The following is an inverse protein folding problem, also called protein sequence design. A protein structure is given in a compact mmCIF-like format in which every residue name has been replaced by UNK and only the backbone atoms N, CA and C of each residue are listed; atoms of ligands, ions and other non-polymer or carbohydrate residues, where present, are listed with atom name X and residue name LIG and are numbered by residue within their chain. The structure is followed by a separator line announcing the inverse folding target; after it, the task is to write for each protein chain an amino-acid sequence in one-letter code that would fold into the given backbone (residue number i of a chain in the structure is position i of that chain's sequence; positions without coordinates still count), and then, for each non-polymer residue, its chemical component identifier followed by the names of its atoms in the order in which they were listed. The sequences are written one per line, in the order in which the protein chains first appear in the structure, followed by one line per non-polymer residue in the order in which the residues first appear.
data_IF_485649575480
#
_entry.id   IF_485649575480
#
_cell.length_a   1.000
_cell.length_b   1.000
_cell.length_c   1.000
_cell.angle_alpha   90.00
_cell.angle_beta   90.00
_cell.angle_gamma   90.00
#
_symmetry.space_group_name_H-M   'P 1'
#
loop_
_entity.id
_entity.type
_entity.pdbx_description
1 polymer ?
#
# COMPACT_ATOMS: atom_id res chain seq x y z
N UNK A 1 1.50 -24.96 6.79
CA UNK A 1 1.26 -23.72 6.16
C UNK A 1 0.54 -23.13 6.50
N UNK A 2 0.62 -21.72 7.42
CA UNK A 2 -0.20 -21.13 8.38
C UNK A 2 -1.11 -20.08 7.07
N UNK A 3 -2.15 -20.39 7.21
CA UNK A 3 -3.58 -20.20 6.06
C UNK A 3 -3.90 -19.20 5.55
N UNK A 4 -2.92 -18.79 4.39
CA UNK A 4 -3.44 -17.08 3.57
C UNK A 4 -4.78 -16.76 4.01
N UNK A 5 -5.82 -17.57 4.27
CA UNK A 5 -7.48 -16.76 4.67
C UNK A 5 -6.67 -15.94 5.76
N UNK A 6 -6.17 -16.57 6.64
CA UNK A 6 -6.27 -15.62 7.99
C UNK A 6 -5.07 -13.83 7.94
N UNK A 7 -4.44 -14.30 7.24
CA UNK A 7 -4.39 -12.99 7.07
C UNK A 7 -4.87 -11.91 6.22
N UNK A 8 -5.67 -12.37 4.98
CA UNK A 8 -6.69 -11.76 4.22
C UNK A 8 -7.61 -11.35 5.40
N UNK A 9 -8.56 -12.16 6.39
CA UNK A 9 -9.22 -11.98 7.23
C UNK A 9 -9.09 -10.76 8.15
N UNK A 10 -7.51 -10.98 8.47
CA UNK A 10 -7.16 -9.74 9.11
C UNK A 10 -7.42 -8.08 8.56
N UNK A 11 -6.71 -8.09 7.26
CA UNK A 11 -6.70 -7.18 6.67
C UNK A 11 -8.04 -6.23 6.13
N UNK A 12 -9.18 -7.41 5.95
CA UNK A 12 -10.56 -6.65 5.86
C UNK A 12 -11.12 -6.42 6.98
N UNK A 13 -10.78 -7.35 7.94
CA UNK A 13 -11.38 -6.78 9.67
C UNK A 13 -11.28 -5.54 9.44
N UNK A 14 -10.04 -4.78 9.19
CA UNK A 14 -9.45 -3.38 9.39
C UNK A 14 -9.43 -2.37 8.41
N UNK A 15 -10.55 -2.80 7.24
CA UNK A 15 -10.97 -1.76 6.21
C UNK A 15 -11.30 -0.99 6.80
N UNK A 16 -11.35 0.22 6.34
CA UNK A 16 -11.30 2.10 6.27
C UNK A 16 -11.00 2.47 7.73
N UNK A 17 -10.30 1.61 7.99
CA UNK A 17 -9.05 2.33 9.95
C UNK A 17 -8.47 2.95 8.58
N UNK A 18 -7.64 4.39 9.09
CA UNK A 18 -7.10 5.50 8.60
C UNK A 18 -5.58 4.40 9.91
N UNK A 19 -5.19 3.53 9.62
CA UNK A 19 -3.83 2.93 9.60
C UNK A 19 -3.11 2.32 8.96
N UNK A 20 -1.47 2.97 9.15
CA UNK A 20 -0.67 2.17 8.36
C UNK A 20 -0.78 0.56 8.90
N UNK A 21 -0.81 -0.44 8.04
CA UNK A 21 -0.85 -1.79 7.73
C UNK A 21 0.56 -2.39 7.00
N UNK A 22 1.27 -2.54 8.27
CA UNK A 22 2.69 -3.31 7.73
C UNK A 22 2.55 -4.77 7.90
N UNK A 23 2.62 -5.02 6.76
CA UNK A 23 2.98 -6.74 6.14
C UNK A 23 4.38 -7.07 6.00
N UNK A 24 4.82 -7.57 7.00
CA UNK A 24 6.48 -8.22 7.08
C UNK A 24 6.43 -10.07 6.38
N UNK A 25 7.28 -10.29 6.38
CA UNK A 25 7.62 -11.78 5.64
C UNK A 25 9.06 -11.74 5.38
N UNK A 26 9.30 -12.95 4.98
CA UNK A 26 10.27 -13.40 4.60
C UNK A 26 10.35 -13.31 3.01
N UNK A 27 11.60 -13.40 2.35
CA UNK A 27 11.91 -13.09 0.98
C UNK A 27 10.57 -14.40 0.22
N UNK A 28 9.68 -14.25 -0.40
CA UNK A 28 9.20 -15.89 -1.48
C UNK A 28 7.83 -16.42 -0.62
N UNK A 29 7.62 -15.51 0.78
CA UNK A 29 6.67 -16.43 1.56
C UNK A 29 4.86 -15.58 1.02
N UNK A 30 4.75 -15.13 -0.31
CA UNK A 30 3.72 -14.39 -0.69
C UNK A 30 3.18 -13.07 -0.52
N UNK A 31 3.91 -12.47 -0.19
CA UNK A 31 3.09 -10.90 0.48
C UNK A 31 2.88 -10.42 -0.58
N UNK A 32 3.17 -10.34 -2.30
CA UNK A 32 2.62 -9.52 -3.23
C UNK A 32 1.71 -10.63 -3.57
N UNK A 33 1.18 -11.56 -3.46
CA UNK A 33 0.49 -12.74 -3.30
C UNK A 33 -1.20 -12.23 -2.86
N UNK A 34 -0.89 -11.77 -1.26
CA UNK A 34 -1.66 -11.08 -0.56
C UNK A 34 -2.65 -10.02 -0.63
N UNK A 35 -1.21 -9.09 -1.37
CA UNK A 35 -1.61 -7.57 -1.81
C UNK A 35 -2.77 -8.07 -2.87
N UNK A 36 -2.11 -8.72 -3.93
CA UNK A 36 -3.02 -9.08 -5.40
C UNK A 36 -4.65 -9.70 -4.53
N UNK A 37 -4.88 -10.44 -3.38
CA UNK A 37 -5.93 -10.99 -3.43
C UNK A 37 -6.68 -9.95 -2.49
N UNK A 38 -6.17 -9.09 -1.71
CA UNK A 38 -6.67 -8.00 -1.24
C UNK A 38 -6.90 -6.93 -2.06
N UNK A 39 -6.64 -6.51 -3.52
CA UNK A 39 -6.71 -5.31 -4.49
C UNK A 39 -8.15 -6.45 -5.34
N UNK A 40 -7.91 -7.66 -5.41
CA UNK A 40 -9.62 -7.88 -5.70
C UNK A 40 -10.40 -7.99 -5.19
N UNK A 41 -10.77 -8.27 -3.58
CA UNK A 41 -11.45 -8.20 -2.77
C UNK A 41 -11.63 -6.74 -2.72
N UNK A 42 -11.06 -5.73 -2.78
CA UNK A 42 -11.25 -4.24 -2.88
C UNK A 42 -12.31 -3.77 -3.77
N UNK A 43 -11.82 -4.33 -5.02
CA UNK A 43 -12.55 -4.25 -6.72
C UNK A 43 -14.03 -4.96 -5.99
N UNK A 44 -13.55 -6.30 -5.73
CA UNK A 44 -15.17 -7.15 -5.90
C UNK A 44 -16.14 -6.21 -4.29
N UNK A 45 -16.10 -5.67 -4.03
CA UNK A 45 -17.04 -4.84 -2.79
C UNK A 45 -17.30 -3.35 -3.66
N UNK A 46 -16.59 -2.99 -4.42
CA UNK A 46 -16.99 -1.48 -5.24
C UNK A 46 -15.95 -0.46 -4.89
N UNK A 47 -14.70 -0.70 -4.71
CA UNK A 47 -13.64 0.00 -4.56
C UNK A 47 -12.93 0.36 -6.21
N UNK A 48 -12.92 1.16 -6.49
CA UNK A 48 -12.50 1.70 -8.12
C UNK A 48 -10.86 1.49 -7.92
N UNK A 49 -10.64 1.52 -9.36
CA UNK A 49 -8.73 1.14 -9.92
C UNK A 49 -8.27 2.71 -9.33
N UNK A 50 -9.05 4.17 -9.46
CA UNK A 50 -8.58 5.08 -9.13
C UNK A 50 -8.40 4.97 -7.75
N UNK A 51 -9.19 4.36 -6.73
CA UNK A 51 -8.91 4.56 -5.35
C UNK A 51 -7.73 3.81 -5.12
N UNK A 52 -6.86 2.96 -5.78
CA UNK A 52 -5.73 2.22 -5.43
C UNK A 52 -4.51 2.15 -5.78
N UNK A 53 -3.60 2.19 -5.05
CA UNK A 53 -2.09 2.98 -5.97
C UNK A 53 -1.33 1.50 -5.43
N UNK A 54 -0.92 1.07 -6.30
CA UNK A 54 0.50 -0.58 -6.25
C UNK A 54 1.31 -0.22 -6.64
N UNK A 55 2.43 0.03 -5.62
CA UNK A 55 3.99 0.49 -6.05
C UNK A 55 4.86 -0.82 -5.88
N UNK A 56 5.54 -1.25 -6.73
CA UNK A 56 6.64 -1.96 -6.42
C UNK A 56 7.77 -1.43 -6.67
N UNK A 57 8.88 -0.88 -5.60
CA UNK A 57 9.86 -0.93 -5.82
C UNK A 57 11.22 -1.48 -6.02
N UNK A 58 11.31 -2.82 -6.71
CA UNK A 58 12.34 -3.77 -7.37
C UNK A 58 11.78 -3.35 -8.28
N UNK A 59 10.99 -2.26 -9.47
CA UNK A 59 10.58 -2.66 -10.47
C UNK A 59 11.36 -1.50 -10.95
N UNK A 60 12.28 -1.57 -12.03
CA UNK A 60 12.49 -0.79 -13.03
C UNK A 60 11.87 0.92 -13.63
N UNK A 61 10.62 0.50 -13.19
CA UNK A 61 10.03 1.73 -13.58
C UNK A 61 9.46 2.67 -12.91
N UNK A 62 10.02 2.03 -11.49
CA UNK A 62 9.47 3.04 -10.17
C UNK A 62 10.80 3.09 -9.69
N UNK A 63 12.06 3.14 -10.30
CA UNK A 63 13.42 3.84 -9.98
C UNK A 63 13.63 4.93 -9.07
N UNK A 64 12.99 5.85 -10.18
CA UNK A 64 12.73 7.15 -9.09
C UNK A 64 12.02 7.01 -8.20
N UNK A 65 10.98 6.28 -7.28
CA UNK A 65 10.38 6.12 -6.52
C UNK A 65 11.21 5.49 -5.39
N UNK A 66 12.86 4.85 -5.53
CA UNK A 66 13.61 5.12 -4.45
C UNK A 66 13.95 6.20 -3.41
N UNK A 67 13.40 7.34 -4.23
CA UNK A 67 13.81 8.52 -3.41
C UNK A 67 12.18 8.88 -2.73
N UNK A 68 12.47 8.95 -1.35
CA UNK A 68 11.40 9.25 -0.33
C UNK A 68 10.53 10.65 -0.72
N UNK A 69 10.90 11.61 -1.56
CA UNK A 69 10.72 12.89 -2.02
C UNK A 69 9.39 12.39 -3.28
N UNK A 70 9.79 11.42 -3.71
CA UNK A 70 9.70 11.70 -5.16
C UNK A 70 8.55 10.21 -4.90
N UNK A 71 8.70 9.26 -3.93
CA UNK A 71 7.54 8.32 -3.72
C UNK A 71 6.58 9.31 -2.79
N UNK A 72 7.18 10.33 -1.82
CA UNK A 72 5.41 11.15 -0.96
C UNK A 72 5.05 11.82 -2.17
N UNK A 73 5.40 12.14 -3.36
CA UNK A 73 4.72 13.38 -4.34
C UNK A 73 3.68 12.21 -5.27
N UNK A 74 4.57 11.81 -5.46
CA UNK A 74 3.78 10.12 -6.48
C UNK A 74 2.34 9.87 -5.54
N UNK A 75 2.40 9.50 -4.73
CA UNK A 75 1.39 9.07 -3.57
C UNK A 75 0.65 10.30 -3.41
N UNK A 76 0.87 11.50 -2.72
CA UNK A 76 0.36 12.89 -2.57
C UNK A 76 -0.87 13.16 -3.88
N UNK A 77 -0.11 13.10 -5.05
CA UNK A 77 -1.08 13.43 -6.44
C UNK A 77 -1.79 12.53 -6.90
N UNK A 78 -2.37 11.31 -6.15
CA UNK A 78 -3.44 10.08 -6.70
C UNK A 78 -4.34 9.98 -5.49
N UNK A 79 -3.80 11.19 -4.24
CA UNK A 79 -5.02 10.79 -3.27
C UNK A 79 -6.43 11.33 -3.65
N UNK A 80 -7.48 10.62 -3.82
CA UNK A 80 -8.75 10.49 -3.75
C UNK A 80 -9.54 12.03 -3.22
N UNK A 81 -10.21 13.08 -3.40
CA UNK A 81 -10.86 13.79 -2.37
C UNK A 81 -11.99 13.00 -2.22
N UNK A 82 -12.51 13.62 -0.64
CA UNK A 82 -13.37 12.34 -0.27
C UNK A 82 -13.68 11.43 -0.08
N UNK A 83 -12.34 10.45 -0.51
CA UNK A 83 -12.50 8.91 -0.79
C UNK A 83 -11.33 8.37 -0.59
N UNK A 84 -11.30 7.04 0.35
CA UNK A 84 -10.50 6.16 0.78
C UNK A 84 -10.07 5.67 -0.46
N UNK A 85 -8.00 6.02 -0.35
CA UNK A 85 -7.35 5.73 -0.87
C UNK A 85 -6.43 4.52 -0.42
N UNK A 86 -6.42 3.56 -0.93
CA UNK A 86 -5.69 2.38 -0.54
C UNK A 86 -3.97 2.12 -1.15
N UNK A 87 -3.10 2.33 -0.01
CA UNK A 87 -1.81 2.86 -0.60
C UNK A 87 -1.62 0.99 -0.52
N UNK A 88 -0.42 0.70 -1.52
CA UNK A 88 0.10 -0.65 -1.56
C UNK A 88 2.23 -0.46 -2.07
N UNK A 89 2.70 -0.63 -0.79
CA UNK A 89 4.00 -0.71 -1.40
C UNK A 89 4.78 -2.13 -1.20
N UNK A 90 5.57 -2.26 -1.71
CA UNK A 90 5.98 -3.83 -1.86
C UNK A 90 7.42 -3.37 -2.28
N UNK A 91 8.49 -3.93 -1.82
CA UNK A 91 9.94 -3.75 -0.74
C UNK A 91 9.95 -2.33 -0.60
N UNK A 92 9.63 -1.74 0.17
CA UNK A 92 9.84 -0.88 0.90
C UNK A 92 10.98 -0.15 1.37
N UNK A 93 12.10 -1.18 1.42
CA UNK A 93 13.43 -0.85 2.34
C UNK A 93 14.15 -0.64 0.87
N UNK A 94 13.97 -0.89 0.19
CA UNK A 94 14.56 -0.14 -1.19
C UNK A 94 14.51 1.34 -1.39
N UNK A 95 13.83 1.72 -1.19
CA UNK A 95 13.72 3.16 -0.78
C UNK A 95 14.01 3.77 0.49
N UNK A 96 15.11 4.68 0.73
CA UNK A 96 16.18 5.01 1.81
C UNK A 96 15.05 6.35 2.32
N UNK A 97 15.16 6.00 3.30
CA UNK A 97 14.29 6.93 4.03
C UNK A 97 12.63 7.40 4.30
N UNK A 98 12.12 5.78 3.70
CA UNK A 98 10.88 5.65 3.19
C UNK A 98 9.73 6.12 4.18
N UNK A 99 10.06 5.61 5.78
CA UNK A 99 8.98 5.74 6.72
C UNK A 99 9.05 7.76 6.80
N UNK A 100 9.42 8.68 6.26
CA UNK A 100 9.41 10.16 5.82
C UNK A 100 8.18 10.30 5.40
N UNK A 101 8.39 9.53 4.41
CA UNK A 101 7.11 9.51 3.25
C UNK A 101 5.85 9.31 3.95
N UNK A 102 6.01 8.02 4.33
CA UNK A 102 4.51 7.14 4.75
C UNK A 102 4.24 7.93 6.33
N UNK A 103 5.32 8.69 7.02
CA UNK A 103 4.65 9.23 8.01
C UNK A 103 3.90 10.53 7.72
N UNK A 104 4.54 11.52 6.33
CA UNK A 104 4.16 12.41 5.98
C UNK A 104 3.08 11.98 4.94
N UNK A 105 2.43 11.12 4.86
CA UNK A 105 0.97 10.82 3.93
C UNK A 105 -0.14 10.77 5.16
N UNK A 106 0.38 10.12 6.39
CA UNK A 106 -0.33 9.62 7.14
C UNK A 106 -0.64 10.78 8.23
N UNK A 107 -0.20 12.04 8.49
CA UNK A 107 -0.12 13.30 9.23
C UNK A 107 -1.19 14.24 8.57
N UNK A 108 -1.16 14.03 7.32
CA UNK A 108 -2.37 15.02 6.66
C UNK A 108 -3.55 14.05 6.93
N UNK A 109 -4.04 15.13 7.57
CA UNK A 109 -5.69 15.03 7.91
C UNK A 109 -6.42 15.55 6.90
N UNK A 110 -7.61 14.59 6.39
CA UNK A 110 -8.30 15.07 4.94
C UNK A 110 -8.49 16.90 5.42
N UNK A 111 -7.88 17.33 4.68
CA UNK A 111 -8.22 18.92 4.41
C UNK A 111 -8.96 19.07 3.13
#
# INVERSE_FOLDING_TARGET
MISRKNYLEKLIANKDHKIIKVVTGVRRCGKSTLFRLYIDYLKSIGIQDHQIIAINLEDIDNEELLDYKKLYNYVKERLCKDQITYIFIDEVQNCKNFEKAVDSLFIKEDT
#
